data_IF_262151303699
#
_entry.id   IF_262151303699
#
_cell.length_a   1.000
_cell.length_b   1.000
_cell.length_c   1.000
_cell.angle_alpha   90.00
_cell.angle_beta   90.00
_cell.angle_gamma   90.00
#
_symmetry.space_group_name_H-M   'P 1'
#
loop_
_entity.id
_entity.type
_entity.pdbx_description
1 polymer ?
#
# COMPACT_ATOMS: atom_id res chain seq x y z
N UNK A 1 5.51 -45.66 32.41
CA UNK A 1 3.88 -44.49 31.76
C UNK A 1 4.51 -43.14 31.39
N UNK A 2 5.84 -43.04 30.48
CA UNK A 2 6.13 -42.42 29.56
C UNK A 2 6.06 -41.91 28.09
N UNK A 3 5.05 -42.92 27.69
CA UNK A 3 5.25 -43.28 26.44
C UNK A 3 4.25 -42.16 25.81
N UNK A 4 2.99 -41.73 26.37
CA UNK A 4 2.27 -40.55 26.35
C UNK A 4 2.57 -39.07 26.13
N UNK A 5 3.60 -38.84 26.46
CA UNK A 5 3.80 -37.72 26.20
C UNK A 5 4.54 -37.06 25.24
N UNK A 6 5.38 -38.12 25.00
CA UNK A 6 6.51 -38.11 23.80
C UNK A 6 5.83 -38.30 21.92
N UNK A 7 4.70 -38.88 22.07
CA UNK A 7 3.77 -38.70 20.66
C UNK A 7 2.91 -37.39 20.82
N UNK A 8 2.39 -36.17 21.56
CA UNK A 8 1.82 -35.11 21.52
C UNK A 8 2.93 -34.31 21.15
N UNK A 9 4.57 -34.23 21.77
CA UNK A 9 4.85 -32.92 21.17
C UNK A 9 5.75 -33.65 19.92
N UNK A 10 5.76 -34.88 19.72
CA UNK A 10 6.18 -34.67 17.91
C UNK A 10 4.78 -34.37 16.96
N UNK A 11 3.55 -34.94 17.64
CA UNK A 11 2.16 -34.39 16.81
C UNK A 11 2.13 -32.92 16.54
N UNK A 12 2.65 -32.05 17.71
CA UNK A 12 2.62 -30.60 17.73
C UNK A 12 3.71 -30.55 16.66
N UNK A 13 5.03 -30.92 16.80
CA UNK A 13 5.79 -30.12 15.72
C UNK A 13 5.66 -30.36 14.07
N UNK A 14 4.47 -31.59 14.01
CA UNK A 14 4.13 -32.44 12.97
C UNK A 14 3.06 -31.22 12.30
N UNK A 15 1.93 -30.76 13.32
CA UNK A 15 1.05 -30.10 12.84
C UNK A 15 1.89 -28.75 12.69
N UNK A 16 2.76 -27.87 13.44
CA UNK A 16 3.25 -26.83 12.92
C UNK A 16 4.15 -26.94 11.83
N UNK A 17 4.50 -27.87 11.28
CA UNK A 17 5.15 -28.12 9.77
C UNK A 17 4.49 -28.02 9.56
N UNK A 18 3.06 -29.04 9.76
CA UNK A 18 1.93 -28.90 7.97
C UNK A 18 1.35 -27.20 7.56
N UNK A 19 1.26 -26.38 9.04
CA UNK A 19 1.08 -25.41 9.13
C UNK A 19 1.62 -23.99 8.00
N UNK A 20 2.92 -24.20 8.34
CA UNK A 20 4.22 -23.18 8.12
C UNK A 20 4.20 -23.76 6.48
N UNK A 21 4.13 -24.89 6.33
CA UNK A 21 4.13 -25.35 4.67
C UNK A 21 2.73 -24.61 3.85
N UNK A 22 1.57 -24.89 4.54
CA UNK A 22 0.43 -23.97 4.16
C UNK A 22 0.58 -22.77 3.74
N UNK A 23 1.34 -21.66 4.49
CA UNK A 23 1.74 -20.31 4.75
C UNK A 23 2.52 -20.03 3.86
N UNK A 24 3.38 -21.20 3.33
CA UNK A 24 4.53 -20.38 2.33
C UNK A 24 4.02 -21.36 0.87
N UNK A 25 2.74 -22.19 1.05
CA UNK A 25 2.01 -22.33 -0.54
C UNK A 25 1.48 -21.50 -0.64
N UNK A 26 0.62 -20.90 0.21
CA UNK A 26 -0.21 -19.38 -0.07
C UNK A 26 0.41 -18.28 -0.24
N UNK A 27 1.93 -18.06 0.59
CA UNK A 27 2.71 -17.02 -0.47
C UNK A 27 3.58 -16.92 -1.63
N UNK A 28 3.47 -18.73 -2.22
CA UNK A 28 3.99 -19.31 -3.39
C UNK A 28 3.49 -18.66 -4.44
N UNK A 29 1.82 -19.33 -4.40
CA UNK A 29 0.79 -18.92 -4.73
C UNK A 29 0.44 -17.18 -5.59
N UNK A 30 0.53 -16.68 -4.39
CA UNK A 30 0.55 -15.10 -4.36
C UNK A 30 1.90 -14.61 -4.99
N UNK A 31 2.90 -14.91 -5.61
CA UNK A 31 4.17 -14.80 -6.03
C UNK A 31 4.78 -15.21 -7.35
N UNK A 32 3.35 -16.25 -7.68
CA UNK A 32 3.62 -17.15 -8.72
C UNK A 32 2.06 -16.15 -9.67
N UNK A 33 1.35 -15.53 -8.88
CA UNK A 33 -0.04 -15.41 -9.64
C UNK A 33 0.23 -13.84 -9.74
N UNK A 34 1.61 -13.12 -9.49
CA UNK A 34 1.65 -11.77 -9.11
C UNK A 34 0.59 -11.22 -8.74
N UNK A 35 -0.28 -11.47 -8.16
CA UNK A 35 -1.41 -10.81 -6.94
C UNK A 35 -0.86 -10.49 -5.83
N UNK A 36 0.47 -10.60 -5.54
CA UNK A 36 1.36 -10.29 -4.20
C UNK A 36 0.83 -8.41 -4.43
N UNK A 37 0.89 -8.01 -5.52
CA UNK A 37 0.96 -6.39 -5.79
C UNK A 37 -0.77 -6.12 -5.59
N UNK A 38 -1.60 -6.79 -4.80
CA UNK A 38 -3.03 -6.06 -4.57
C UNK A 38 -2.96 -6.42 -2.85
N UNK A 39 -1.69 -6.59 -2.39
CA UNK A 39 -1.60 -6.44 -0.75
C UNK A 39 -0.81 -6.02 -0.46
N UNK A 40 0.69 -5.73 -0.64
CA UNK A 40 2.02 -5.51 -0.33
C UNK A 40 2.80 -4.60 -1.42
N UNK A 41 3.18 -3.24 -1.13
CA UNK A 41 3.83 -2.30 -1.89
C UNK A 41 5.17 -3.04 -2.76
N UNK A 42 5.68 -2.84 -4.02
CA UNK A 42 6.81 -3.37 -4.49
C UNK A 42 7.92 -3.85 -3.81
N UNK A 43 8.35 -2.81 -3.31
CA UNK A 43 9.76 -2.23 -2.07
C UNK A 43 9.46 -3.77 -1.34
N UNK A 44 8.44 -4.43 -0.80
CA UNK A 44 8.55 -5.02 0.29
C UNK A 44 8.62 -6.22 -0.14
N UNK A 45 8.31 -6.61 -1.41
CA UNK A 45 8.23 -7.98 -1.89
C UNK A 45 9.88 -8.57 -2.25
N UNK A 46 10.69 -8.01 -1.56
CA UNK A 46 12.32 -8.22 -1.62
C UNK A 46 12.17 -9.76 -0.16
N UNK A 47 12.09 -8.95 0.56
CA UNK A 47 11.42 -9.42 2.04
C UNK A 47 10.34 -10.75 2.03
N UNK A 48 9.65 -10.77 1.06
CA UNK A 48 8.64 -11.43 0.92
C UNK A 48 8.95 -13.14 0.08
N UNK A 49 9.92 -12.83 -0.60
CA UNK A 49 11.05 -14.04 -1.09
C UNK A 49 11.29 -14.33 0.06
N UNK A 50 12.70 -13.75 0.93
CA UNK A 50 13.37 -14.02 1.84
C UNK A 50 12.47 -14.75 3.04
N UNK A 51 11.40 -14.58 3.18
CA UNK A 51 10.50 -14.56 3.90
C UNK A 51 10.16 -16.20 4.08
N UNK A 52 9.42 -16.15 2.39
CA UNK A 52 9.48 -17.47 2.03
C UNK A 52 10.42 -18.48 2.10
N UNK A 53 11.86 -18.43 1.56
CA UNK A 53 12.57 -19.16 1.50
C UNK A 53 12.74 -19.68 3.38
N UNK A 54 12.17 -18.87 4.35
CA UNK A 54 12.28 -19.10 5.59
C UNK A 54 11.69 -19.81 5.88
N UNK A 55 10.85 -19.55 5.31
CA UNK A 55 9.41 -20.47 5.91
C UNK A 55 9.40 -22.22 5.68
N UNK A 56 9.79 -22.12 4.12
CA UNK A 56 10.20 -23.45 3.94
C UNK A 56 11.27 -24.08 4.56
N UNK A 57 12.49 -23.73 4.95
CA UNK A 57 13.17 -24.18 5.84
C UNK A 57 12.68 -24.62 7.12
N UNK A 58 12.20 -23.96 7.73
CA UNK A 58 11.56 -23.97 9.01
C UNK A 58 10.45 -25.12 8.71
N UNK A 59 9.83 -24.95 8.29
CA UNK A 59 8.99 -26.26 7.67
C UNK A 59 9.31 -27.49 7.34
N UNK A 60 10.46 -27.49 6.80
CA UNK A 60 11.19 -29.00 6.71
C UNK A 60 11.76 -29.60 7.97
N UNK A 61 12.62 -28.48 8.49
CA UNK A 61 12.76 -29.13 9.77
C UNK A 61 12.14 -29.60 10.82
N UNK A 62 11.03 -28.80 11.16
CA UNK A 62 10.01 -29.06 12.07
C UNK A 62 8.99 -30.64 11.47
N UNK A 63 9.04 -31.14 10.10
CA UNK A 63 8.55 -32.06 9.73
C UNK A 63 9.09 -33.35 10.10
N UNK A 64 10.67 -33.01 9.50
CA UNK A 64 11.74 -34.01 10.00
C UNK A 64 11.99 -34.36 11.39
N UNK A 65 11.89 -33.57 12.15
CA UNK A 65 12.06 -33.35 13.75
C UNK A 65 10.49 -34.19 14.32
N UNK A 66 9.15 -34.02 13.75
CA UNK A 66 8.26 -35.04 14.09
C UNK A 66 8.13 -35.88 13.39
N UNK A 67 9.06 -36.81 12.91
CA UNK A 67 8.58 -37.75 12.24
C UNK A 67 9.82 -38.57 12.53
N UNK A 68 11.06 -38.14 13.05
CA UNK A 68 12.10 -39.09 13.34
C UNK A 68 11.74 -39.38 14.67
N UNK A 69 11.90 -40.54 14.88
CA UNK A 69 11.75 -41.44 15.66
C UNK A 69 12.66 -41.80 17.13
N UNK A 70 14.19 -41.00 16.63
CA UNK A 70 15.62 -41.39 17.89
C UNK A 70 15.67 -39.78 18.61
N UNK A 71 16.16 -39.84 19.76
CA UNK A 71 16.82 -39.32 20.24
C UNK A 71 16.79 -37.62 20.40
N UNK A 72 16.39 -37.63 21.54
CA UNK A 72 16.33 -35.64 22.46
C UNK A 72 17.56 -35.65 22.50
N UNK A 73 18.45 -34.97 21.64
CA UNK A 73 19.63 -33.96 22.21
C UNK A 73 18.68 -32.87 23.23
N UNK A 74 18.54 -32.89 24.26
CA UNK A 74 18.00 -31.82 25.13
C UNK A 74 19.22 -30.65 25.20
N UNK A 75 19.20 -29.77 23.86
CA UNK A 75 19.82 -28.76 24.64
C UNK A 75 18.91 -28.00 25.76
N UNK A 76 19.69 -27.78 26.22
CA UNK A 76 19.22 -26.88 27.88
C UNK A 76 19.52 -25.51 27.42
N UNK A 77 18.69 -24.97 26.37
CA UNK A 77 17.80 -23.93 25.80
C UNK A 77 16.61 -23.30 26.46
N UNK A 78 17.26 -23.00 27.62
CA UNK A 78 16.23 -22.58 28.70
C UNK A 78 14.78 -21.69 27.84
N UNK A 79 13.86 -21.65 28.01
CA UNK A 79 12.32 -22.06 26.95
C UNK A 79 11.56 -22.63 27.11
N UNK A 80 10.83 -22.36 28.55
CA UNK A 80 9.20 -22.37 28.58
C UNK A 80 8.33 -22.78 27.16
N UNK A 81 8.52 -23.61 25.90
CA UNK A 81 7.82 -23.40 25.02
C UNK A 81 7.26 -24.64 25.89
N UNK A 82 5.64 -24.39 26.14
CA UNK A 82 4.35 -25.53 26.96
C UNK A 82 3.84 -25.70 25.81
N UNK A 83 3.68 -27.12 25.62
CA UNK A 83 2.36 -27.11 24.76
C UNK A 83 1.30 -27.10 25.12
N UNK A 84 0.02 -26.86 24.57
CA UNK A 84 -1.33 -26.46 25.23
C UNK A 84 -1.57 -28.32 25.83
N UNK A 85 -1.73 -28.58 26.96
CA UNK A 85 -2.11 -29.79 27.02
C UNK A 85 -3.74 -30.34 27.22
N UNK A 86 -4.48 -29.18 26.36
CA UNK A 86 -5.72 -29.23 26.22
C UNK A 86 -6.20 -29.03 24.40
N UNK A 87 -6.78 -30.59 24.04
CA UNK A 87 -7.21 -30.34 22.72
C UNK A 87 -8.28 -29.16 22.45
N UNK A 88 -8.95 -28.34 23.13
CA UNK A 88 -9.21 -27.53 22.94
C UNK A 88 -8.27 -26.13 22.50
N UNK A 89 -7.49 -26.03 23.67
CA UNK A 89 -6.50 -25.11 23.50
C UNK A 89 -5.44 -24.87 22.05
N UNK A 90 -5.30 -26.04 21.71
CA UNK A 90 -4.94 -26.69 20.59
C UNK A 90 -5.54 -26.20 19.58
N UNK A 91 -6.78 -26.80 19.43
CA UNK A 91 -7.68 -25.67 18.25
C UNK A 91 -7.74 -24.78 18.16
N UNK A 92 -7.89 -23.71 19.22
CA UNK A 92 -8.29 -22.38 19.31
C UNK A 92 -6.50 -22.17 18.74
N UNK A 93 -5.20 -22.72 19.68
CA UNK A 93 -4.59 -21.98 19.06
C UNK A 93 -4.15 -22.08 17.21
N UNK A 94 -4.37 -23.41 16.98
CA UNK A 94 -3.84 -23.42 15.23
C UNK A 94 -5.19 -23.07 14.19
N UNK A 95 -6.03 -22.99 14.51
CA UNK A 95 -7.17 -21.98 14.12
C UNK A 95 -6.92 -20.81 13.83
N UNK A 96 -5.93 -20.02 14.35
CA UNK A 96 -5.73 -18.76 14.67
C UNK A 96 -4.77 -18.61 13.10
N UNK A 97 -4.04 -19.93 12.80
CA UNK A 97 -3.15 -19.85 11.64
C UNK A 97 -3.54 -20.68 10.16
N UNK A 98 -4.93 -21.60 10.72
CA UNK A 98 -5.12 -22.44 9.48
C UNK A 98 -6.20 -21.45 9.08
N UNK A 99 -6.85 -20.47 9.60
CA UNK A 99 -8.13 -19.36 9.32
C UNK A 99 -7.46 -18.44 8.05
N UNK A 100 -6.64 -17.47 8.25
CA UNK A 100 -5.86 -17.32 7.22
C UNK A 100 -5.23 -17.87 6.05
N UNK A 101 -5.02 -19.27 6.28
CA UNK A 101 -4.27 -20.27 4.66
C UNK A 101 -5.22 -20.30 4.14
N UNK A 102 -6.56 -20.82 5.35
CA UNK A 102 -7.73 -21.04 3.99
C UNK A 102 -8.59 -20.02 3.48
N UNK A 103 -8.43 -18.80 3.87
CA UNK A 103 -9.08 -17.66 3.51
C UNK A 103 -8.28 -17.40 2.16
N UNK A 104 -7.03 -17.64 2.00
CA UNK A 104 -6.08 -16.88 1.31
C UNK A 104 -6.34 -17.97 -0.19
N UNK A 105 -6.09 -19.22 0.53
CA UNK A 105 -6.78 -20.06 -1.09
C UNK A 105 -8.06 -20.29 -1.30
N UNK A 106 -9.27 -19.68 -0.73
CA UNK A 106 -10.65 -19.96 -0.76
C UNK A 106 -11.15 -18.73 -1.49
N UNK A 107 -10.64 -17.92 -1.00
CA UNK A 107 -11.32 -16.21 -1.54
C UNK A 107 -10.42 -15.44 -2.83
N UNK A 108 -11.34 -14.98 -3.51
CA UNK A 108 -10.65 -14.42 -4.67
C UNK A 108 -9.49 -13.18 -4.36
N UNK A 109 -8.75 -12.79 -5.04
CA UNK A 109 -7.45 -11.75 -4.52
C UNK A 109 -7.93 -10.45 -4.95
N UNK A 110 -9.11 -10.12 -4.31
CA UNK A 110 -9.82 -8.47 -4.50
C UNK A 110 -8.88 -7.61 -4.06
N UNK A 111 -9.31 -6.28 -4.84
CA UNK A 111 -8.47 -5.15 -4.17
C UNK A 111 -9.30 -4.45 -3.26
N UNK A 112 -8.15 -3.60 -2.60
CA UNK A 112 -9.27 -2.54 -1.34
C UNK A 112 -10.44 -1.80 -2.11
N UNK A 113 -11.81 -1.74 -1.70
CA UNK A 113 -12.83 -0.95 -1.89
C UNK A 113 -13.11 0.08 -1.22
N UNK A 114 -14.04 1.20 -1.70
CA UNK A 114 -14.81 2.28 -0.91
C UNK A 114 -15.31 1.87 0.02
N UNK A 115 -15.30 0.89 0.70
CA UNK A 115 -16.17 0.72 1.65
C UNK A 115 -14.93 0.76 3.10
N UNK A 116 -13.90 0.55 2.60
CA UNK A 116 -12.38 0.86 3.02
C UNK A 116 -12.25 2.20 3.50
N UNK A 117 -12.21 2.63 2.18
CA UNK A 117 -11.93 4.38 2.29
C UNK A 117 -12.45 5.33 3.14
N UNK A 118 -13.85 5.21 3.27
CA UNK A 118 -14.45 5.57 4.68
C UNK A 118 -13.95 5.56 5.77
N UNK A 119 -13.31 4.65 6.24
CA UNK A 119 -12.31 4.64 6.99
C UNK A 119 -10.87 4.99 7.08
N UNK A 120 -10.92 5.42 6.35
CA UNK A 120 -9.46 5.80 6.23
C UNK A 120 -8.79 7.08 5.45
N UNK A 121 -7.77 8.02 6.31
CA UNK A 121 -7.46 9.56 5.90
C UNK A 121 -7.91 9.67 4.49
N UNK A 122 -8.55 10.32 4.00
CA UNK A 122 -8.76 10.99 3.07
C UNK A 122 -8.34 12.22 2.57
N UNK A 123 -6.75 12.41 1.93
CA UNK A 123 -5.96 13.26 1.52
C UNK A 123 -7.13 14.01 0.35
N UNK A 124 -8.40 14.77 0.75
CA UNK A 124 -8.55 15.84 -0.66
C UNK A 124 -7.39 16.43 -0.39
N UNK A 125 -6.97 16.96 -1.81
CA UNK A 125 -5.88 18.20 -2.42
C UNK A 125 -6.42 18.79 -2.17
N UNK A 126 -6.02 19.51 -1.09
CA UNK A 126 -6.03 21.14 -0.67
C UNK A 126 -4.70 21.69 -0.53
N UNK A 127 -4.16 22.76 -0.96
CA UNK A 127 -3.15 23.82 -0.82
C UNK A 127 -2.96 23.94 0.27
N UNK A 128 -1.81 23.20 1.08
CA UNK A 128 -1.51 23.33 2.77
C UNK A 128 -0.98 24.37 2.60
N UNK A 129 -1.37 25.37 3.55
CA UNK A 129 -0.75 26.30 4.44
C UNK A 129 0.21 25.23 5.10
N UNK A 130 1.34 25.95 4.53
CA UNK A 130 2.93 25.43 5.24
C UNK A 130 2.90 24.11 6.64
N UNK A 131 3.86 23.36 6.14
CA UNK A 131 4.57 22.64 6.75
C UNK A 131 4.42 22.47 8.32
N UNK A 132 4.33 21.11 8.69
CA UNK A 132 3.90 20.28 10.08
C UNK A 132 2.63 19.87 10.73
N UNK A 133 1.88 19.23 9.91
CA UNK A 133 1.21 17.87 11.08
C UNK A 133 1.43 16.82 10.63
N UNK A 134 2.01 16.19 10.72
CA UNK A 134 2.04 14.56 11.76
C UNK A 134 1.50 15.03 13.08
N UNK A 135 0.35 14.33 13.58
CA UNK A 135 0.04 13.95 15.12
C UNK A 135 -0.69 15.57 15.58
N UNK A 136 -2.55 14.68 15.64
CA UNK A 136 -3.56 14.91 16.71
C UNK A 136 -2.99 13.90 17.45
N UNK A 137 -1.90 14.22 18.20
CA UNK A 137 -1.74 13.29 19.47
C UNK A 137 -0.89 13.34 20.42
N UNK A 138 -0.95 14.29 21.51
CA UNK A 138 0.04 14.28 22.50
C UNK A 138 1.41 15.42 23.05
N UNK A 139 0.75 16.89 23.49
CA UNK A 139 1.35 17.51 24.48
C UNK A 139 3.12 16.76 24.43
N UNK A 140 3.62 17.79 24.25
CA UNK A 140 4.70 18.13 25.19
C UNK A 140 5.85 19.39 24.81
N UNK A 141 6.04 20.48 25.45
CA UNK A 141 7.06 21.50 25.21
C UNK A 141 7.99 21.19 25.90
N UNK A 142 9.21 21.74 24.61
CA UNK A 142 10.65 22.47 24.92
C UNK A 142 10.91 22.73 23.64
N UNK A 143 11.43 24.25 23.31
CA UNK A 143 12.58 24.97 22.91
C UNK A 143 13.81 24.75 22.48
N UNK A 144 14.52 24.95 21.08
CA UNK A 144 15.61 25.64 21.28
C UNK A 144 16.20 25.33 20.17
N UNK A 145 16.14 26.35 18.94
CA UNK A 145 17.30 27.05 17.81
C UNK A 145 17.81 26.30 17.14
N UNK A 146 17.81 26.92 15.82
CA UNK A 146 18.63 27.39 14.96
C UNK A 146 20.05 27.67 14.86
N UNK A 147 20.90 26.58 13.73
CA UNK A 147 21.70 27.15 13.04
C UNK A 147 22.28 26.30 11.85
N UNK A 148 22.43 27.11 10.71
CA UNK A 148 22.98 27.45 9.52
C UNK A 148 24.27 25.88 9.28
N UNK A 149 24.46 25.28 7.45
CA UNK A 149 25.61 25.44 6.77
C UNK A 149 24.89 24.97 6.10
N UNK A 150 25.48 25.88 5.24
CA UNK A 150 25.92 25.38 2.98
C UNK A 150 26.81 24.65 2.83
N UNK A 151 26.80 23.73 2.25
CA UNK A 151 27.53 23.78 0.95
C UNK A 151 27.76 22.22 0.32
N UNK A 152 26.96 22.26 -1.36
CA UNK A 152 27.71 22.46 -2.66
C UNK A 152 28.48 20.90 -2.56
N UNK A 153 27.94 20.21 -3.23
CA UNK A 153 28.72 19.37 -4.20
C UNK A 153 27.69 18.81 -5.48
N UNK A 154 28.04 19.43 -6.89
CA UNK A 154 27.44 18.60 -8.06
C UNK A 154 28.47 17.84 -8.65
N UNK A 155 27.44 16.37 -9.04
CA UNK A 155 28.34 15.57 -10.03
C UNK A 155 26.58 15.06 -11.09
N UNK A 156 27.39 15.30 -12.32
CA UNK A 156 26.52 15.45 -12.90
C UNK A 156 25.94 13.75 -13.77
N UNK A 157 25.07 14.11 -14.44
CA UNK A 157 24.08 12.24 -14.80
C UNK A 157 24.76 12.09 -15.84
N UNK A 158 24.76 10.64 -16.28
CA UNK A 158 24.85 9.93 -17.40
C UNK A 158 23.50 9.18 -17.35
N UNK A 159 22.91 8.71 -18.63
CA UNK A 159 21.55 8.19 -19.21
C UNK A 159 21.82 7.25 -19.00
N UNK A 160 21.03 5.94 -18.65
CA UNK A 160 20.40 4.73 -19.47
C UNK A 160 19.20 4.23 -19.17
N UNK A 161 18.43 4.30 -19.90
CA UNK A 161 17.00 3.89 -20.13
C UNK A 161 16.52 1.58 -19.65
N UNK A 162 16.41 1.54 -18.63
CA UNK A 162 15.54 0.34 -19.02
C UNK A 162 14.11 0.04 -17.83
N UNK A 163 13.15 -0.06 -18.41
CA UNK A 163 12.35 -0.40 -17.44
C UNK A 163 12.04 -1.60 -16.79
N UNK A 164 12.72 -1.89 -15.61
CA UNK A 164 12.21 -3.39 -14.95
C UNK A 164 12.18 -3.14 -13.05
N UNK A 165 11.04 -3.13 -13.05
CA UNK A 165 10.43 -3.37 -11.62
C UNK A 165 11.56 -3.37 -10.74
N UNK A 166 12.39 -1.34 -10.71
CA UNK A 166 13.24 -0.96 -9.92
C UNK A 166 12.39 -0.67 -8.65
N UNK A 167 13.08 -0.34 -7.26
CA UNK A 167 12.73 0.00 -6.50
C UNK A 167 12.26 1.88 -6.54
N UNK A 168 10.89 2.06 -6.32
CA UNK A 168 11.00 3.65 -6.43
C UNK A 168 11.46 4.20 -5.34
N UNK A 169 12.92 4.88 -5.67
CA UNK A 169 13.41 5.59 -4.66
C UNK A 169 13.03 7.23 -4.62
N UNK A 170 13.24 7.68 -3.27
CA UNK A 170 12.70 8.77 -3.06
C UNK A 170 13.12 10.22 -4.45
N UNK A 171 12.23 10.55 -4.49
CA UNK A 171 12.41 11.65 -5.68
C UNK A 171 13.70 12.69 -5.24
N UNK A 172 14.40 13.24 -6.05
CA UNK A 172 15.51 14.07 -5.45
C UNK A 172 14.14 15.42 -5.89
N UNK A 173 14.80 16.53 -4.71
CA UNK A 173 14.13 17.76 -4.42
C UNK A 173 14.72 18.22 -5.89
N UNK A 174 15.41 18.26 -6.84
CA UNK A 174 15.85 18.72 -8.17
C UNK A 174 14.76 18.15 -9.26
N UNK A 175 14.41 16.76 -8.66
CA UNK A 175 13.21 16.10 -9.80
C UNK A 175 11.73 15.99 -9.35
N UNK A 176 12.18 16.68 -8.62
CA UNK A 176 10.29 17.08 -8.24
C UNK A 176 10.17 18.36 -8.86
N UNK A 177 11.29 19.62 -8.37
CA UNK A 177 11.01 20.50 -9.32
C UNK A 177 10.85 20.48 -10.76
N UNK A 178 11.59 19.66 -11.74
CA UNK A 178 11.72 19.38 -12.86
C UNK A 178 10.15 18.93 -13.77
N UNK A 179 9.56 17.59 -12.49
CA UNK A 179 8.36 17.50 -12.79
C UNK A 179 7.54 18.72 -12.35
N UNK A 180 7.47 19.46 -11.73
CA UNK A 180 6.95 20.86 -11.29
C UNK A 180 6.93 21.72 -12.79
N UNK A 181 7.95 22.01 -13.23
CA UNK A 181 8.18 23.00 -14.45
C UNK A 181 7.19 22.37 -15.79
N UNK A 182 7.93 20.84 -15.44
CA UNK A 182 7.12 20.22 -17.19
C UNK A 182 5.33 19.92 -17.24
N UNK A 183 5.26 20.35 -15.85
CA UNK A 183 3.29 19.98 -15.48
C UNK A 183 2.67 21.83 -15.74
N UNK A 184 3.85 22.38 -15.49
CA UNK A 184 3.56 24.01 -15.34
C UNK A 184 3.42 24.10 -17.46
N UNK A 185 4.77 23.97 -17.66
CA UNK A 185 4.47 24.02 -19.45
C UNK A 185 3.81 23.18 -19.99
N UNK A 186 3.81 22.09 -19.88
CA UNK A 186 2.58 21.24 -20.54
C UNK A 186 0.89 21.56 -20.43
N UNK A 187 0.41 21.36 -21.62
CA UNK A 187 -1.54 21.90 -21.85
C UNK A 187 -2.23 20.03 -21.14
N UNK A 188 -1.50 19.17 -21.17
CA UNK A 188 -2.11 18.32 -21.14
C UNK A 188 -1.57 17.75 -20.13
N UNK A 189 -1.76 17.37 -18.83
CA UNK A 189 -1.42 16.46 -17.74
C UNK A 189 -1.87 15.08 -17.97
N UNK A 190 -1.06 13.99 -18.02
CA UNK A 190 -1.11 12.88 -18.15
C UNK A 190 -1.06 12.34 -16.90
N UNK A 191 -1.85 11.34 -16.19
CA UNK A 191 -1.65 11.08 -14.81
C UNK A 191 -0.97 9.79 -14.86
N UNK A 192 0.63 9.78 -14.14
CA UNK A 192 1.30 8.31 -14.27
C UNK A 192 0.94 7.76 -13.15
N UNK A 193 1.05 6.66 -12.46
CA UNK A 193 0.82 6.07 -11.27
C UNK A 193 2.21 5.80 -10.82
N UNK A 194 3.51 5.94 -11.51
CA UNK A 194 4.70 6.37 -10.72
C UNK A 194 4.78 7.49 -9.90
N UNK A 195 4.35 8.55 -10.65
CA UNK A 195 4.28 9.52 -10.24
C UNK A 195 3.15 10.55 -9.62
N UNK A 196 2.40 9.58 -9.38
CA UNK A 196 0.82 10.00 -9.16
C UNK A 196 0.86 10.80 -7.76
N UNK A 197 1.29 10.44 -7.04
CA UNK A 197 1.44 11.06 -4.96
C UNK A 197 2.09 12.23 -5.66
N UNK A 198 3.48 12.46 -6.17
CA UNK A 198 3.98 13.54 -6.84
C UNK A 198 2.95 14.91 -7.89
N UNK A 199 2.45 14.05 -8.08
CA UNK A 199 1.39 15.35 -9.33
C UNK A 199 0.59 15.74 -8.56
N UNK A 200 -0.27 15.01 -7.70
CA UNK A 200 -1.54 15.29 -6.82
C UNK A 200 -0.73 16.69 -5.85
N UNK A 201 0.08 16.47 -5.41
CA UNK A 201 1.00 17.26 -4.52
C UNK A 201 1.10 18.64 -5.22
N UNK A 202 1.78 18.45 -6.09
CA UNK A 202 2.07 19.76 -7.34
C UNK A 202 0.73 20.53 -7.68
N UNK A 203 -0.02 19.39 -8.07
CA UNK A 203 -1.57 20.37 -8.27
C UNK A 203 -2.10 20.61 -7.26
N UNK A 204 -1.56 20.56 -6.12
CA UNK A 204 -2.19 21.21 -4.77
C UNK A 204 -1.70 22.38 -4.57
N UNK A 205 -0.52 22.58 -4.72
CA UNK A 205 0.55 23.76 -4.12
C UNK A 205 0.52 24.84 -5.29
N UNK A 206 -0.16 24.12 -6.61
CA UNK A 206 0.27 25.01 -7.64
C UNK A 206 -1.03 25.02 -8.29
N UNK A 207 -2.60 24.98 -7.86
CA UNK A 207 -3.33 24.98 -8.18
C UNK A 207 -3.76 26.21 -9.47
N UNK A 208 -3.41 27.47 -9.33
CA UNK A 208 -3.67 28.44 -9.77
C UNK A 208 -3.03 28.12 -11.35
N UNK A 209 -1.98 27.77 -11.61
CA UNK A 209 -1.16 27.71 -12.74
C UNK A 209 -1.54 26.38 -13.30
N UNK A 210 -2.68 26.13 -12.64
CA UNK A 210 -2.75 24.25 -13.46
C UNK A 210 -4.60 24.92 -13.92
N UNK A 211 -5.14 25.55 -13.79
CA UNK A 211 -6.39 25.79 -14.04
C UNK A 211 -6.37 26.14 -15.71
N UNK A 212 -7.39 25.45 -16.30
CA UNK A 212 -7.72 25.56 -17.68
C UNK A 212 -6.65 24.29 -18.28
N UNK A 213 -5.83 23.54 -17.47
CA UNK A 213 -5.20 22.97 -18.86
C UNK A 213 -6.26 21.37 -18.50
N UNK A 214 -5.82 20.60 -19.26
CA UNK A 214 -6.27 19.24 -19.48
C UNK A 214 -5.95 18.16 -18.42
N UNK A 215 -6.09 17.18 -17.95
CA UNK A 215 -5.63 16.18 -17.13
C UNK A 215 -6.24 14.85 -17.43
N UNK A 216 -5.91 14.11 -17.92
CA UNK A 216 -6.54 12.11 -17.72
C UNK A 216 -5.54 12.14 -16.62
N UNK A 217 -6.66 11.24 -15.52
CA UNK A 217 -6.26 10.22 -15.00
C UNK A 217 -7.39 9.25 -15.00
N UNK A 218 -7.14 8.08 -13.93
CA UNK A 218 -7.77 6.74 -13.79
C UNK A 218 -7.88 6.50 -12.41
N UNK A 219 -8.74 5.91 -12.09
CA UNK A 219 -9.37 5.81 -10.56
C UNK A 219 -10.72 4.83 -10.21
N UNK A 220 -11.25 4.89 -9.22
CA UNK A 220 -12.48 4.30 -8.68
C UNK A 220 -13.19 5.49 -8.34
N UNK A 221 -14.38 5.26 -8.45
CA UNK A 221 -15.44 5.99 -8.21
C UNK A 221 -15.79 6.29 -6.56
N UNK A 222 -15.74 6.99 -6.03
CA UNK A 222 -15.53 7.22 -4.68
C UNK A 222 -16.74 8.12 -4.57
N UNK A 223 -17.81 8.09 -3.47
CA UNK A 223 -18.73 9.05 -3.64
C UNK A 223 -19.00 10.04 -2.01
N UNK A 224 -18.85 10.63 -1.60
CA UNK A 224 -18.95 11.11 -0.19
C UNK A 224 -20.26 11.35 0.26
N UNK A 225 -20.85 11.20 1.59
CA UNK A 225 -22.52 11.89 2.03
C UNK A 225 -23.03 12.84 1.15
N UNK A 226 -22.08 13.87 1.47
CA UNK A 226 -22.52 15.61 1.11
C UNK A 226 -22.06 15.81 -0.26
N UNK A 227 -22.11 15.31 -1.20
CA UNK A 227 -21.51 15.55 -2.39
C UNK A 227 -22.69 15.36 -3.44
N UNK A 228 -23.23 16.25 -4.35
CA UNK A 228 -24.24 16.49 -5.53
C UNK A 228 -24.06 15.10 -6.21
N UNK A 229 -25.01 14.86 -6.75
CA UNK A 229 -25.00 13.36 -7.84
C UNK A 229 -24.01 13.71 -8.83
N UNK A 230 -23.93 14.63 -9.70
CA UNK A 230 -22.77 15.31 -10.69
C UNK A 230 -21.24 15.16 -10.18
N UNK A 231 -21.25 15.09 -8.83
CA UNK A 231 -19.70 15.18 -8.38
C UNK A 231 -19.79 13.37 -7.37
N UNK A 232 -18.25 13.54 -7.97
CA UNK A 232 -17.26 12.59 -7.38
C UNK A 232 -16.16 12.47 -6.99
N UNK A 233 -15.33 11.47 -6.17
CA UNK A 233 -13.84 11.70 -6.11
C UNK A 233 -13.51 10.16 -6.84
N UNK A 234 -12.29 10.59 -7.74
CA UNK A 234 -11.65 9.89 -8.92
C UNK A 234 -10.53 9.44 -7.94
N UNK A 235 -11.04 8.56 -7.29
CA UNK A 235 -9.93 8.07 -6.13
C UNK A 235 -8.89 6.90 -6.16
N UNK A 236 -8.18 6.66 -5.86
CA UNK A 236 -6.92 5.85 -6.04
C UNK A 236 -6.50 5.59 -4.59
N UNK A 237 -6.39 4.06 -3.78
CA UNK A 237 -5.41 3.75 -2.50
C UNK A 237 -3.82 4.59 -3.11
N UNK A 238 -2.87 4.56 -1.89
CA UNK A 238 -1.77 4.93 -1.79
C UNK A 238 -1.51 3.96 -0.63
N UNK A 239 -0.27 2.88 -0.94
CA UNK A 239 -0.08 1.98 -0.02
C UNK A 239 1.62 2.20 0.38
N UNK A 240 2.22 2.13 1.14
CA UNK A 240 3.81 2.64 1.79
C UNK A 240 4.33 1.03 2.02
N UNK A 241 3.68 0.29 2.81
CA UNK A 241 3.87 -1.19 3.00
C UNK A 241 3.28 -2.52 2.90
N UNK A 242 1.76 -2.30 3.34
CA UNK A 242 0.82 -3.34 2.54
C UNK A 242 -0.81 -2.75 2.55
N UNK A 243 -1.63 -2.92 2.31
CA UNK A 243 -3.12 -3.03 2.70
C UNK A 243 -3.46 -2.58 3.68
N UNK A 244 -2.69 -2.56 4.53
CA UNK A 244 -3.23 -2.35 6.00
C UNK A 244 -2.90 -0.95 6.19
N UNK A 245 -1.54 -0.53 5.91
CA UNK A 245 -1.10 0.96 5.72
C UNK A 245 -1.62 2.20 4.77
N UNK A 246 -2.87 1.37 4.18
CA UNK A 246 -3.56 2.29 2.89
C UNK A 246 -3.99 3.65 3.33
N UNK A 247 -3.64 5.21 2.45
CA UNK A 247 -4.44 6.08 2.76
C UNK A 247 -5.10 6.16 1.11
N UNK A 248 -6.09 6.90 0.82
CA UNK A 248 -6.62 7.46 -0.19
C UNK A 248 -6.20 8.45 -0.76
N UNK A 249 -6.08 8.90 -2.11
CA UNK A 249 -5.37 10.07 -2.59
C UNK A 249 -6.88 10.02 -3.93
N UNK A 250 -7.10 11.15 -4.13
CA UNK A 250 -7.96 11.01 -5.54
C UNK A 250 -8.40 12.85 -5.76
N UNK A 251 -8.60 13.35 -6.72
CA UNK A 251 -9.34 14.70 -7.29
C UNK A 251 -10.62 14.29 -7.51
N UNK A 252 -11.31 15.50 -6.82
CA UNK A 252 -13.06 15.99 -7.35
C UNK A 252 -13.14 15.78 -8.68
N UNK A 253 -14.01 15.36 -9.24
CA UNK A 253 -14.64 15.31 -10.45
C UNK A 253 -16.14 15.92 -10.64
N UNK A 254 -16.89 16.72 -11.71
CA UNK A 254 -17.51 16.85 -12.19
C UNK A 254 -18.29 16.62 -13.38
N UNK A 255 -19.38 16.28 -13.38
CA UNK A 255 -20.15 15.85 -14.72
C UNK A 255 -21.08 15.17 -14.74
N UNK A 256 -21.29 14.48 -16.01
CA UNK A 256 -22.51 13.22 -16.17
C UNK A 256 -22.09 12.29 -15.33
N UNK A 257 -22.28 11.40 -14.30
CA UNK A 257 -21.45 10.75 -13.49
C UNK A 257 -22.61 10.20 -12.16
N UNK A 258 -23.73 10.60 -12.38
CA UNK A 258 -24.67 10.42 -11.52
C UNK A 258 -25.28 8.87 -11.38
N UNK A 259 -24.85 8.10 -12.75
CA UNK A 259 -25.23 6.90 -13.16
C UNK A 259 -24.14 5.85 -12.62
N UNK A 260 -22.67 6.23 -12.23
CA UNK A 260 -21.87 5.59 -12.13
C UNK A 260 -22.05 5.28 -10.71
N UNK A 261 -21.68 3.55 -10.66
CA UNK A 261 -21.48 2.71 -9.66
C UNK A 261 -20.33 2.87 -8.69
N UNK A 262 -20.49 2.55 -7.14
CA UNK A 262 -19.46 2.80 -6.78
C UNK A 262 -18.59 2.17 -6.92
N UNK A 263 -17.24 2.35 -6.77
CA UNK A 263 -15.91 1.32 -7.23
C UNK A 263 -16.08 1.02 -8.66
N UNK A 264 -16.36 1.67 -9.71
CA UNK A 264 -16.35 1.26 -10.60
C UNK A 264 -15.05 1.99 -11.18
N UNK A 265 -14.15 1.45 -11.56
CA UNK A 265 -12.61 2.22 -12.31
C UNK A 265 -13.01 2.51 -13.50
N UNK A 266 -12.85 3.81 -13.76
CA UNK A 266 -12.99 5.12 -14.78
C UNK A 266 -11.70 5.54 -15.14
N UNK A 267 -11.77 5.99 -16.27
CA UNK A 267 -10.34 6.65 -16.81
C UNK A 267 -11.44 8.13 -16.67
N UNK A 268 -11.03 9.45 -16.83
CA UNK A 268 -11.44 10.70 -17.29
C UNK A 268 -10.85 11.57 -18.27
N UNK A 269 -10.69 12.35 -18.80
CA UNK A 269 -10.55 13.24 -19.02
C UNK A 269 -11.10 14.53 -19.07
N UNK A 270 -10.94 15.47 -18.63
CA UNK A 270 -10.90 17.18 -18.21
C UNK A 270 -10.66 18.24 -17.99
N UNK A 271 -11.60 19.32 -18.38
CA UNK A 271 -10.07 20.48 -17.81
C UNK A 271 -9.92 20.68 -16.02
N UNK A 272 -8.82 21.10 -15.72
CA UNK A 272 -8.75 21.15 -13.82
C UNK A 272 -9.48 22.77 -13.93
N UNK A 273 -10.19 23.28 -12.75
CA UNK A 273 -11.01 24.16 -11.90
C UNK A 273 -10.43 23.76 -10.52
N UNK A 274 -11.12 24.87 -9.94
CA UNK A 274 -11.32 25.39 -8.47
C UNK A 274 -12.53 25.11 -8.36
N UNK A 275 -12.94 24.41 -6.60
CA UNK A 275 -13.95 24.69 -5.95
C UNK A 275 -13.61 24.81 -4.68
N UNK A 276 -14.48 25.57 -3.70
CA UNK A 276 -14.36 25.77 -2.55
C UNK A 276 -15.17 24.22 -1.95
N UNK A 277 -14.52 23.79 -0.79
CA UNK A 277 -15.14 21.91 -0.06
C UNK A 277 -14.90 22.56 1.09
N UNK A 278 -15.56 22.60 1.98
CA UNK A 278 -15.13 22.57 3.37
C UNK A 278 -14.14 23.77 4.16
N UNK A 279 -14.53 25.04 3.05
CA UNK A 279 -13.43 25.66 3.39
C UNK A 279 -12.62 26.02 2.42
N UNK A 280 -12.10 24.79 2.20
CA UNK A 280 -10.47 24.58 1.27
C UNK A 280 -10.83 24.49 -0.36
N UNK A 281 -10.07 25.43 -0.69
CA UNK A 281 -10.08 25.75 -2.15
C UNK A 281 -9.51 24.31 -2.63
N UNK A 282 -10.00 23.28 -3.35
CA UNK A 282 -9.38 21.84 -3.83
C UNK A 282 -9.42 22.02 -5.81
N UNK A 283 -8.71 21.30 -5.98
CA UNK A 283 -8.88 20.90 -7.78
C UNK A 283 -10.12 20.27 -7.78
N UNK A 284 -10.50 20.79 -9.19
CA UNK A 284 -12.40 19.72 -9.63
C UNK A 284 -12.06 19.46 -10.87
N UNK A 285 -12.00 18.38 -11.74
CA UNK A 285 -11.81 18.07 -13.02
C UNK A 285 -13.49 18.67 -13.29
N UNK A 286 -13.72 19.14 -14.42
CA UNK A 286 -14.58 19.66 -15.20
C UNK A 286 -14.71 18.24 -16.32
N UNK A 287 -15.25 17.14 -16.37
CA UNK A 287 -15.01 15.82 -17.22
C UNK A 287 -15.69 16.14 -18.59
N UNK A 288 -14.37 16.08 -19.85
CA UNK A 288 -15.08 15.91 -20.56
C UNK A 288 -15.09 14.92 -21.41
N UNK A 289 -14.48 13.97 -20.93
CA UNK A 289 -14.95 12.45 -21.70
C UNK A 289 -14.49 11.79 -20.35
N UNK A 290 -15.56 10.56 -20.70
CA UNK A 290 -15.11 9.14 -19.12
C UNK A 290 -15.46 8.07 -19.90
N UNK A 291 -14.96 7.26 -19.78
CA UNK A 291 -14.85 5.69 -20.17
C UNK A 291 -14.63 4.65 -18.98
N UNK A 292 -15.41 4.03 -18.92
CA UNK A 292 -15.02 2.39 -18.01
C UNK A 292 -14.14 1.90 -18.61
N UNK A 293 -13.37 1.19 -17.38
CA UNK A 293 -12.09 0.63 -17.82
C UNK A 293 -11.94 -0.86 -16.38
N UNK A 294 -11.42 -1.95 -17.16
CA UNK A 294 -11.65 -2.86 -16.19
C UNK A 294 -9.95 -2.36 -15.19
N UNK A 295 -10.36 -3.05 -13.83
CA UNK A 295 -9.25 -2.50 -12.58
C UNK A 295 -8.00 -2.79 -12.90
N UNK A 296 -6.96 -1.64 -13.32
CA UNK A 296 -5.70 -1.48 -13.47
C UNK A 296 -4.55 -2.84 -13.09
N UNK A 297 -3.91 -3.32 -13.59
CA UNK A 297 -2.42 -4.31 -13.24
C UNK A 297 -2.12 -4.16 -12.17
N UNK A 298 -1.69 -2.86 -11.50
CA UNK A 298 -1.68 -1.70 -10.75
C UNK A 298 -2.31 -0.81 -9.49
N UNK A 299 -3.62 -1.60 -8.99
CA UNK A 299 -4.68 -0.82 -8.51
C UNK A 299 -4.19 0.58 -7.70
N UNK A 300 -3.12 0.18 -7.05
CA UNK A 300 -2.23 1.15 -5.91
C UNK A 300 -1.45 2.25 -6.69
N UNK A 301 -1.43 3.03 -5.79
CA UNK A 301 -0.41 4.07 -5.82
C UNK A 301 0.59 4.17 -5.03
N UNK A 302 1.84 4.82 -5.17
CA UNK A 302 2.60 4.62 -4.09
C UNK A 302 3.14 6.11 -3.85
N UNK A 303 3.30 6.67 -2.78
CA UNK A 303 4.22 7.85 -2.13
C UNK A 303 5.66 7.46 -1.76
N UNK A 304 6.46 7.82 -3.21
CA UNK A 304 7.94 8.13 -3.14
C UNK A 304 8.03 8.95 -2.26
N UNK A 305 7.36 9.51 -1.80
CA UNK A 305 8.45 11.20 -0.78
C UNK A 305 9.49 11.92 -1.42
N UNK A 306 10.02 12.60 -1.22
CA UNK A 306 10.96 13.84 -1.44
C UNK A 306 12.02 13.82 -0.94
N UNK A 307 13.29 13.29 -1.26
CA UNK A 307 14.30 13.32 -0.50
C UNK A 307 15.51 14.65 -0.17
N UNK A 308 15.08 15.13 0.66
CA UNK A 308 16.00 16.16 1.17
C UNK A 308 17.35 15.87 1.50
N UNK A 309 18.41 16.56 0.54
CA UNK A 309 19.87 16.40 0.82
C UNK A 309 20.25 17.49 2.06
#
# INVERSE_FOLDING_TARGET
MKRSNQGNVSYHHLIRGIVLIGLALLVFKLLVTNHIAFFIAPQMVRFIYFSFIVLLILSIILILRGTSEKNHYSCHCDGEHTYPTSSFKSIMLYGLFILPITTGFLFSDNVLDSSVAMNRPITLVSPSQNNNTIRAAQNSTDTITVSDRNANQAKSISDNSNPSSAQQEPLSEKEYSSLQNQLEATNHIKMNDEYYVPIINILSEDLSNMIGKTITTKGFVYREQNFFQDEIVIARFSIVCCVADSSVYGIMAKGNVAHLPKDQWIQVTGKIDQVKYDGLTVPIIKIKKLSKIPVPENPYVYDVGVQIN
#
